data_IF_542602492672
#
_entry.id   IF_542602492672
#
_cell.length_a   1.000
_cell.length_b   1.000
_cell.length_c   1.000
_cell.angle_alpha   90.00
_cell.angle_beta   90.00
_cell.angle_gamma   90.00
#
_symmetry.space_group_name_H-M   'P 1'
#
loop_
_entity.id
_entity.type
_entity.pdbx_description
1 polymer ?
#
# COMPACT_ATOMS: atom_id res chain seq x y z
N UNK A 1 -3.96 5.42 16.51
CA UNK A 1 -2.52 5.44 15.98
C UNK A 1 -1.40 4.18 16.48
N UNK A 2 -1.34 4.15 15.84
CA UNK A 2 0.40 2.60 16.25
C UNK A 2 1.78 3.05 16.35
N UNK A 3 2.28 2.36 16.73
CA UNK A 3 3.77 2.77 16.67
C UNK A 3 4.60 1.43 15.83
N UNK A 4 5.66 1.68 15.21
CA UNK A 4 6.56 1.02 14.91
C UNK A 4 6.50 0.25 13.81
N UNK A 5 7.33 -0.45 12.80
CA UNK A 5 7.53 -0.37 11.54
C UNK A 5 5.96 -1.22 10.80
N UNK A 6 5.63 -0.80 9.75
CA UNK A 6 4.53 -1.36 9.03
C UNK A 6 4.08 -3.61 8.98
N UNK A 7 6.01 -3.36 8.24
CA UNK A 7 6.17 -4.92 8.11
C UNK A 7 5.75 -5.71 9.77
N UNK A 8 6.02 -4.87 10.79
CA UNK A 8 5.89 -5.77 12.09
C UNK A 8 4.44 -5.54 12.70
N UNK A 9 3.65 -4.57 12.21
CA UNK A 9 2.71 -3.85 13.14
C UNK A 9 1.41 -5.04 12.21
N UNK A 10 1.55 -4.72 10.76
CA UNK A 10 0.06 -5.10 10.12
C UNK A 10 -0.07 -7.19 10.41
N UNK A 11 0.78 -8.04 10.13
CA UNK A 11 0.57 -9.08 10.54
C UNK A 11 -0.25 -9.70 11.29
N UNK A 12 0.50 -8.91 12.78
CA UNK A 12 -0.10 -8.88 14.23
C UNK A 12 -1.77 -8.37 14.32
N UNK A 13 -1.94 -7.57 13.41
CA UNK A 13 -3.67 -6.77 13.22
C UNK A 13 -4.49 -7.43 12.54
N UNK A 14 -3.76 -8.05 11.36
CA UNK A 14 -4.52 -8.75 10.14
C UNK A 14 -5.04 -10.03 10.94
N UNK A 15 -4.71 -10.43 12.15
CA UNK A 15 -5.01 -11.81 12.61
C UNK A 15 -5.89 -11.29 14.22
N UNK A 16 -5.60 -10.50 14.95
CA UNK A 16 -6.21 -10.00 16.05
C UNK A 16 -7.26 -9.16 15.68
N UNK A 17 -7.70 -8.24 14.61
CA UNK A 17 -8.68 -8.05 13.83
C UNK A 17 -9.87 -8.58 13.52
N UNK A 18 -9.05 -9.56 12.80
CA UNK A 18 -9.97 -9.97 11.49
C UNK A 18 -9.95 -9.31 10.27
N UNK A 19 -8.86 -8.66 9.77
CA UNK A 19 -9.23 -7.30 8.90
C UNK A 19 -9.34 -8.29 7.49
N UNK A 20 -10.34 -8.12 6.49
CA UNK A 20 -10.47 -8.55 5.07
C UNK A 20 -9.96 -7.47 4.07
N UNK A 21 -9.79 -6.40 4.92
CA UNK A 21 -9.64 -5.32 3.48
C UNK A 21 -8.59 -4.34 4.48
N UNK A 22 -7.72 -4.11 3.56
CA UNK A 22 -6.39 -2.88 3.51
C UNK A 22 -6.85 -1.63 2.63
N UNK A 23 -6.88 -0.57 2.75
CA UNK A 23 -7.02 0.51 2.21
C UNK A 23 -5.93 1.91 2.60
N UNK A 24 -5.14 2.52 1.52
CA UNK A 24 -4.34 3.49 1.50
C UNK A 24 -4.25 4.45 0.06
N UNK A 25 -3.69 5.73 0.61
CA UNK A 25 -3.59 6.54 -0.90
C UNK A 25 -2.06 5.98 -1.93
N UNK A 26 -2.39 6.34 -2.84
CA UNK A 26 -0.85 5.87 -3.84
C UNK A 26 -0.28 7.28 -3.62
N UNK A 27 1.21 7.13 -3.59
CA UNK A 27 2.13 7.46 -2.85
C UNK A 27 3.56 7.06 -3.88
N UNK A 28 3.42 7.65 -4.82
CA UNK A 28 5.16 7.99 -5.76
C UNK A 28 6.20 7.76 -5.39
N UNK A 29 6.81 8.06 -4.01
CA UNK A 29 7.74 8.62 -3.31
C UNK A 29 8.65 6.93 -3.35
N UNK A 30 9.93 7.26 -3.31
CA UNK A 30 10.47 6.08 -3.39
C UNK A 30 10.35 5.29 -2.31
N UNK A 31 10.26 5.52 -0.99
CA UNK A 31 10.13 4.90 -0.06
C UNK A 31 9.18 4.58 0.39
N UNK A 32 7.57 5.75 0.28
CA UNK A 32 6.31 4.69 0.48
C UNK A 32 6.07 3.72 -1.04
N UNK A 33 6.42 3.54 -2.34
CA UNK A 33 6.31 2.43 -2.85
C UNK A 33 6.94 1.21 -2.19
N UNK A 34 8.11 1.28 -1.98
CA UNK A 34 8.48 -0.14 -1.43
C UNK A 34 8.28 -0.18 -0.07
N UNK A 35 7.50 0.18 0.51
CA UNK A 35 6.81 -0.26 2.18
C UNK A 35 5.44 -0.42 1.60
N UNK A 36 5.13 -0.03 1.13
CA UNK A 36 3.52 -0.49 -0.01
C UNK A 36 3.57 -1.98 -0.33
N UNK A 37 4.62 -1.67 -1.55
CA UNK A 37 5.28 -3.21 -1.84
C UNK A 37 4.81 -4.60 -0.82
N UNK A 38 5.65 -4.12 0.36
CA UNK A 38 6.10 -4.76 1.46
C UNK A 38 4.71 -5.50 2.05
N UNK A 39 3.83 -3.90 2.32
CA UNK A 39 2.91 -4.19 2.90
C UNK A 39 1.58 -5.25 2.31
N UNK A 40 1.31 -4.45 0.72
CA UNK A 40 0.86 -5.41 0.27
C UNK A 40 1.29 -7.55 -0.06
N UNK A 41 2.31 -7.33 -0.08
CA UNK A 41 2.90 -8.88 0.17
C UNK A 41 2.11 -9.51 1.43
N UNK A 42 2.26 -8.61 2.31
CA UNK A 42 1.69 -9.31 3.71
C UNK A 42 0.36 -9.31 3.71
N UNK A 43 0.04 -8.52 3.40
CA UNK A 43 -1.42 -8.67 3.08
C UNK A 43 -2.36 -9.83 2.51
N UNK A 44 -1.47 -10.05 1.37
CA UNK A 44 -1.81 -11.21 0.32
C UNK A 44 -1.72 -12.72 1.16
N UNK A 45 -0.57 -12.59 1.79
CA UNK A 45 -0.41 -13.99 2.45
C UNK A 45 -1.45 -13.66 3.62
N UNK A 46 -2.17 -12.93 4.08
CA UNK A 46 -2.87 -13.22 5.35
C UNK A 46 -4.23 -13.43 4.54
N UNK A 47 -4.26 -13.30 3.68
CA UNK A 47 -5.64 -13.24 2.67
C UNK A 47 -6.30 -11.83 2.65
N UNK A 48 -5.86 -10.44 3.23
CA UNK A 48 -6.00 -9.43 3.08
C UNK A 48 -6.75 -8.66 1.66
N UNK A 49 -7.42 -7.93 1.42
CA UNK A 49 -7.11 -7.27 0.39
C UNK A 49 -6.89 -5.98 0.00
N UNK A 50 -5.91 -5.73 -0.85
CA UNK A 50 -5.34 -4.56 -0.90
C UNK A 50 -5.90 -3.43 -1.80
N UNK A 51 -6.73 -2.42 -1.29
CA UNK A 51 -7.25 -1.55 -2.69
C UNK A 51 -6.36 0.15 -2.19
N UNK A 52 -5.62 1.00 -3.12
CA UNK A 52 -5.37 1.78 -3.20
C UNK A 52 -5.68 2.73 -3.66
N UNK A 53 -5.79 4.41 -3.69
CA UNK A 53 -6.34 4.94 -4.67
C UNK A 53 -5.68 6.22 -5.17
N UNK A 54 -5.19 6.42 -6.69
CA UNK A 54 -4.71 7.84 -6.68
C UNK A 54 -5.62 9.02 -5.64
N UNK A 55 -5.63 9.86 -4.98
CA UNK A 55 -5.62 10.36 -4.63
C UNK A 55 -4.65 12.03 -4.10
N UNK A 56 -3.70 11.88 -3.66
CA UNK A 56 -2.27 13.41 -3.93
C UNK A 56 -2.46 14.18 -4.80
N UNK A 57 -2.51 13.27 -5.88
CA UNK A 57 -2.47 14.05 -7.58
C UNK A 57 -3.58 13.80 -8.25
N UNK A 58 -3.76 15.15 -9.19
CA UNK A 58 -4.56 14.71 -9.98
C UNK A 58 -4.84 13.79 -11.32
N UNK A 59 -3.76 13.44 -11.51
CA UNK A 59 -3.59 12.08 -12.09
C UNK A 59 -2.61 10.94 -12.19
N UNK A 60 -2.85 10.12 -12.83
CA UNK A 60 -1.82 8.80 -12.54
C UNK A 60 -0.48 9.35 -12.99
N UNK A 61 0.54 9.39 -11.97
CA UNK A 61 1.92 10.00 -12.83
C UNK A 61 2.51 9.26 -13.37
N UNK A 62 2.66 7.79 -13.15
CA UNK A 62 2.89 6.36 -13.98
C UNK A 62 2.63 6.43 -15.67
N UNK A 63 1.04 6.83 -16.02
CA UNK A 63 0.87 6.70 -16.99
C UNK A 63 1.03 8.13 -17.71
N UNK A 64 1.38 8.96 -17.50
CA UNK A 64 2.13 10.22 -17.94
C UNK A 64 3.34 10.00 -18.28
N UNK A 65 4.05 9.42 -17.41
CA UNK A 65 5.44 9.13 -17.66
C UNK A 65 5.59 8.28 -19.10
N UNK A 66 4.58 6.86 -18.80
CA UNK A 66 4.78 6.08 -19.77
C UNK A 66 4.47 6.25 -21.48
N UNK A 67 3.25 7.48 -21.20
CA UNK A 67 2.76 8.49 -22.45
C UNK A 67 3.60 9.11 -23.02
N UNK A 68 5.10 9.84 -22.12
CA UNK A 68 6.40 10.33 -22.73
C UNK A 68 7.26 9.55 -23.32
N UNK A 69 7.36 8.08 -22.76
CA UNK A 69 8.56 7.16 -23.83
C UNK A 69 9.10 6.68 -22.50
N UNK A 70 9.13 6.92 -21.21
CA UNK A 70 9.61 6.38 -20.06
C UNK A 70 10.79 6.76 -19.57
#
# INVERSE_FOLDING_TARGET
VLKGKPEDVFPKLFTKWKVTKLTYEYDTEPYSLRRDKAVAALAREHRVSVIYQISHTLYDIDRIIEENGG
#
